data_IF_383225972933
#
_entry.id   IF_383225972933
#
_cell.length_a   1.000
_cell.length_b   1.000
_cell.length_c   1.000
_cell.angle_alpha   90.00
_cell.angle_beta   90.00
_cell.angle_gamma   90.00
#
_symmetry.space_group_name_H-M   'P 1'
#
loop_
_entity.id
_entity.type
_entity.pdbx_description
1 polymer ?
#
# COMPACT_ATOMS: atom_id res chain seq x y z
N UNK A 1 -8.84 18.73 7.18
CA UNK A 1 -10.32 17.89 6.91
C UNK A 1 -11.05 17.17 7.51
N UNK A 2 -11.96 17.15 8.46
CA UNK A 2 -12.84 16.52 9.11
C UNK A 2 -12.58 14.59 8.35
N UNK A 3 -11.39 14.54 9.31
CA UNK A 3 -11.53 12.64 9.66
C UNK A 3 -13.01 12.16 10.27
N UNK A 4 -13.72 11.48 9.58
CA UNK A 4 -14.07 10.90 10.29
C UNK A 4 -13.77 9.63 11.10
N UNK A 5 -13.90 9.83 12.03
CA UNK A 5 -12.98 8.92 13.14
C UNK A 5 -13.81 7.26 13.76
N UNK A 6 -14.16 7.03 12.69
CA UNK A 6 -13.90 4.94 12.69
C UNK A 6 -13.51 4.56 13.25
N UNK A 7 -14.09 4.01 14.75
CA UNK A 7 -12.99 3.77 15.49
C UNK A 7 -12.98 1.64 15.73
N UNK A 8 -13.83 1.69 14.53
CA UNK A 8 -13.69 0.00 13.31
C UNK A 8 -13.72 0.20 12.67
N UNK A 9 -13.02 -0.89 11.67
CA UNK A 9 -12.81 -1.40 10.49
C UNK A 9 -13.59 -2.56 10.16
N UNK A 10 -14.49 -2.33 8.98
CA UNK A 10 -15.32 -3.32 8.60
C UNK A 10 -16.23 -4.05 9.74
N UNK A 11 -16.72 -3.03 10.22
CA UNK A 11 -17.75 -3.25 11.65
C UNK A 11 -17.14 -3.44 12.96
N UNK A 12 -16.33 -4.58 12.72
CA UNK A 12 -15.75 -5.39 13.89
C UNK A 12 -14.13 -5.74 13.80
N UNK A 13 -13.54 -5.38 12.89
CA UNK A 13 -12.02 -5.92 12.83
C UNK A 13 -10.94 -4.90 13.66
N UNK A 14 -10.19 -5.31 14.74
CA UNK A 14 -9.34 -4.06 14.97
C UNK A 14 -8.62 -3.59 13.90
N UNK A 15 -8.25 -2.18 13.99
CA UNK A 15 -7.05 -1.38 12.92
C UNK A 15 -5.71 -1.77 12.73
N UNK A 16 -5.17 -2.59 13.52
CA UNK A 16 -4.30 -3.40 13.75
C UNK A 16 -3.90 -4.51 12.55
N UNK A 17 -5.19 -5.40 12.91
CA UNK A 17 -5.27 -6.12 11.92
C UNK A 17 -5.32 -6.14 10.56
N UNK A 18 -5.95 -5.02 10.37
CA UNK A 18 -6.05 -4.54 8.68
C UNK A 18 -4.56 -4.63 8.03
N UNK A 19 -3.99 -4.10 9.14
CA UNK A 19 -2.41 -3.44 8.23
C UNK A 19 -1.75 -4.73 8.34
N UNK A 20 -1.31 -5.36 8.86
CA UNK A 20 -0.69 -6.90 8.87
C UNK A 20 -1.62 -7.59 7.67
N UNK A 21 -3.10 -7.46 7.21
CA UNK A 21 -3.74 -8.33 6.41
C UNK A 21 -2.85 -8.00 5.04
N UNK A 22 -3.34 -6.44 5.30
CA UNK A 22 -2.85 -5.54 3.82
C UNK A 22 -1.32 -5.92 3.35
N UNK A 23 -0.56 -5.85 4.75
CA UNK A 23 0.91 -5.70 4.45
C UNK A 23 0.77 -7.63 3.48
N UNK A 24 0.24 -8.61 4.01
CA UNK A 24 0.47 -10.00 3.58
C UNK A 24 0.38 -10.59 2.06
N UNK A 25 -1.01 -9.49 2.05
CA UNK A 25 -1.58 -9.62 0.69
C UNK A 25 -0.53 -8.54 -0.14
N UNK A 26 -0.24 -7.62 -0.18
CA UNK A 26 0.83 -7.11 -0.89
C UNK A 26 2.13 -7.65 -0.98
N UNK A 27 2.73 -8.00 0.10
CA UNK A 27 3.58 -9.23 -0.22
C UNK A 27 3.49 -10.36 -1.02
N UNK A 28 2.21 -10.98 -1.19
CA UNK A 28 1.77 -11.93 -2.08
C UNK A 28 2.02 -11.39 -3.24
N UNK A 29 0.78 -10.41 -3.66
CA UNK A 29 1.08 -9.30 -5.10
C UNK A 29 2.69 -9.01 -5.31
N UNK A 30 3.07 -7.91 -4.59
CA UNK A 30 4.74 -7.74 -4.52
C UNK A 30 5.57 -8.97 -5.02
N UNK A 31 5.44 -9.82 -3.72
CA UNK A 31 6.75 -10.81 -4.40
C UNK A 31 6.23 -11.69 -5.81
N UNK A 32 4.99 -11.96 -6.08
CA UNK A 32 4.97 -12.53 -7.66
C UNK A 32 4.70 -11.85 -9.12
N UNK A 33 4.80 -10.56 -8.70
CA UNK A 33 4.47 -9.48 -9.71
C UNK A 33 6.32 -8.89 -9.91
N UNK A 34 7.04 -9.08 -8.61
CA UNK A 34 8.85 -8.95 -8.50
C UNK A 34 9.48 -10.57 -9.19
N UNK A 35 8.84 -11.74 -8.76
CA UNK A 35 9.20 -12.55 -9.40
C UNK A 35 9.01 -12.70 -11.31
N UNK A 36 7.76 -12.56 -11.25
CA UNK A 36 7.59 -12.06 -13.04
C UNK A 36 7.87 -11.52 -13.75
N UNK A 37 8.59 -9.96 -12.96
CA UNK A 37 9.50 -9.24 -13.78
C UNK A 37 10.37 -9.33 -13.87
N UNK A 38 11.12 -9.72 -13.10
CA UNK A 38 12.71 -10.60 -13.16
C UNK A 38 12.41 -11.89 -13.81
N UNK A 39 12.11 -12.36 -14.13
CA UNK A 39 11.59 -13.39 -15.11
C UNK A 39 11.80 -12.56 -16.63
N UNK A 40 11.02 -11.87 -16.63
CA UNK A 40 10.99 -11.12 -18.07
C UNK A 40 12.05 -10.85 -18.53
N UNK A 41 12.77 -9.74 -17.59
CA UNK A 41 13.89 -9.75 -17.81
C UNK A 41 14.85 -10.09 -17.87
N UNK A 42 15.33 -11.71 -17.47
CA UNK A 42 15.91 -13.16 -17.45
C UNK A 42 15.80 -13.38 -19.08
N UNK A 43 14.43 -12.82 -19.96
CA UNK A 43 14.14 -13.28 -20.95
C UNK A 43 14.51 -12.65 -22.16
N UNK A 44 15.01 -11.37 -21.96
CA UNK A 44 15.33 -10.14 -23.23
C UNK A 44 16.39 -10.33 -23.20
N UNK A 45 17.84 -11.22 -22.88
CA UNK A 45 18.71 -11.49 -23.45
C UNK A 45 18.33 -12.75 -24.60
N UNK A 46 17.10 -13.61 -24.30
CA UNK A 46 16.89 -13.99 -25.70
C UNK A 46 16.40 -13.51 -26.99
N UNK A 47 15.43 -12.20 -26.59
CA UNK A 47 14.53 -11.94 -27.43
C UNK A 47 14.82 -10.24 -27.74
N UNK A 48 15.54 -9.32 -28.06
CA UNK A 48 16.09 -8.24 -28.30
C UNK A 48 14.88 -6.77 -28.16
N UNK A 49 14.51 -6.70 -26.90
CA UNK A 49 13.35 -5.81 -27.23
C UNK A 49 13.50 -4.17 -27.05
N UNK A 50 12.70 -3.14 -28.12
CA UNK A 50 13.22 -2.09 -28.08
C UNK A 50 13.06 -1.25 -26.57
N UNK A 51 14.17 -0.47 -26.26
CA UNK A 51 14.93 0.04 -25.43
C UNK A 51 14.10 0.64 -24.40
N UNK A 52 12.43 1.26 -25.22
CA UNK A 52 11.78 2.21 -24.27
C UNK A 52 10.60 0.85 -23.48
N UNK A 53 10.75 -0.21 -23.80
CA UNK A 53 10.24 -1.36 -23.36
C UNK A 53 10.88 -2.27 -22.57
N UNK A 54 12.22 -1.98 -22.33
CA UNK A 54 13.10 -2.65 -21.62
C UNK A 54 13.04 -1.49 -20.31
N UNK A 55 13.06 -0.67 -20.04
CA UNK A 55 13.25 0.09 -19.07
C UNK A 55 11.76 0.18 -18.11
N UNK A 56 10.74 0.21 -19.37
CA UNK A 56 9.23 -0.41 -18.33
C UNK A 56 9.34 -1.36 -17.59
N UNK A 57 9.97 -2.51 -18.47
CA UNK A 57 10.03 -3.89 -17.39
C UNK A 57 10.56 -3.88 -15.96
N UNK A 58 11.53 -2.51 -16.04
CA UNK A 58 13.00 -2.91 -15.17
C UNK A 58 11.98 -1.99 -14.01
N UNK A 59 11.23 -0.95 -14.12
CA UNK A 59 10.64 0.23 -13.40
C UNK A 59 9.61 -1.02 -12.30
N UNK A 60 9.30 -1.54 -13.14
CA UNK A 60 7.73 -2.10 -12.91
C UNK A 60 8.61 -3.44 -12.01
N UNK A 61 9.83 -4.19 -12.49
CA UNK A 61 10.27 -4.92 -11.35
C UNK A 61 10.73 -4.59 -9.73
N UNK A 62 11.36 -3.22 -9.93
CA UNK A 62 11.87 -2.64 -9.44
C UNK A 62 10.52 -2.16 -8.39
N UNK A 63 9.63 -1.65 -8.95
CA UNK A 63 8.38 -1.52 -8.04
C UNK A 63 7.72 -2.63 -7.51
N UNK A 64 7.65 -3.59 -7.97
CA UNK A 64 6.96 -4.60 -7.30
C UNK A 64 7.76 -5.42 -6.34
N UNK A 65 9.40 -5.24 -6.43
CA UNK A 65 10.26 -5.16 -5.48
C UNK A 65 10.38 -4.83 -4.01
N UNK A 66 9.93 -3.58 -4.29
CA UNK A 66 9.66 -2.03 -3.27
C UNK A 66 8.81 -2.44 -2.77
N UNK A 67 7.59 -2.99 -3.38
CA UNK A 67 5.90 -3.06 -2.83
C UNK A 67 6.56 -4.28 -1.37
N UNK A 68 6.86 -5.15 -2.01
CA UNK A 68 6.63 -6.66 -1.44
C UNK A 68 8.03 -6.07 -0.18
N UNK A 69 9.01 -5.34 -0.18
CA UNK A 69 9.97 -4.51 1.11
C UNK A 69 9.03 -4.17 2.02
N UNK A 70 7.93 -2.92 1.43
CA UNK A 70 7.59 -1.74 2.02
C UNK A 70 6.09 -3.38 3.18
N UNK A 71 5.57 -3.74 2.20
CA UNK A 71 4.67 -4.86 2.94
C UNK A 71 5.13 -5.71 3.89
N UNK A 72 6.59 -6.20 3.88
CA UNK A 72 6.92 -6.60 5.48
C UNK A 72 7.55 -5.84 6.24
N UNK A 73 7.70 -4.42 6.25
CA UNK A 73 7.33 -3.51 6.88
C UNK A 73 5.74 -3.21 7.67
N UNK A 74 5.17 -3.36 6.56
CA UNK A 74 3.85 -3.02 6.91
C UNK A 74 3.52 -4.39 8.14
N UNK A 75 3.29 -5.70 7.90
CA UNK A 75 3.48 -7.07 8.80
C UNK A 75 4.07 -6.27 9.73
N UNK A 76 5.20 -6.30 9.74
CA UNK A 76 6.19 -5.65 11.10
C UNK A 76 5.64 -4.69 11.74
N UNK A 77 4.93 -4.00 11.16
CA UNK A 77 4.33 -2.59 11.98
C UNK A 77 2.89 -2.49 12.87
N UNK A 78 2.23 -3.42 12.09
CA UNK A 78 0.97 -4.03 13.06
C UNK A 78 1.25 -4.90 14.26
N UNK A 79 2.72 -6.03 14.05
CA UNK A 79 2.93 -6.23 15.14
C UNK A 79 3.30 -5.81 16.45
N UNK A 80 4.56 -4.82 16.08
CA UNK A 80 5.32 -4.13 16.70
C UNK A 80 4.34 -3.21 17.71
N UNK A 81 3.51 -2.86 16.96
CA UNK A 81 2.76 -1.41 17.57
C UNK A 81 3.40 -0.19 17.99
N UNK A 82 4.69 -0.02 17.35
CA UNK A 82 5.28 1.43 17.50
C UNK A 82 5.27 2.75 16.74
N UNK A 83 5.28 3.48 17.58
CA UNK A 83 4.45 4.85 16.61
C UNK A 83 5.75 5.14 15.53
N UNK A 84 6.23 5.39 16.15
CA UNK A 84 8.36 5.13 14.90
C UNK A 84 7.96 4.65 13.81
N UNK A 85 7.83 3.29 14.15
CA UNK A 85 7.49 2.39 12.24
C UNK A 85 6.46 2.58 11.79
N UNK A 86 5.32 3.00 12.63
CA UNK A 86 4.22 3.55 12.14
C UNK A 86 4.10 4.63 10.75
N UNK A 87 4.80 5.22 11.81
CA UNK A 87 4.51 7.09 10.53
C UNK A 87 5.73 6.64 9.75
N UNK A 88 6.99 5.94 9.80
CA UNK A 88 8.07 5.49 8.36
C UNK A 88 6.81 5.21 7.41
N UNK A 89 6.22 3.57 8.26
CA UNK A 89 5.62 2.92 6.64
C UNK A 89 4.85 4.11 6.30
N UNK A 90 3.99 4.87 6.69
CA UNK A 90 3.28 5.66 6.65
C UNK A 90 3.47 6.62 4.99
N UNK A 91 4.75 6.92 5.35
CA UNK A 91 6.08 7.63 4.96
C UNK A 91 5.67 6.96 3.05
N UNK A 92 6.17 5.87 3.77
CA UNK A 92 6.30 5.03 2.07
C UNK A 92 5.60 4.55 1.62
N UNK A 93 4.42 3.82 2.02
CA UNK A 93 3.23 4.01 1.27
C UNK A 93 2.78 5.04 0.28
N UNK A 94 3.40 6.68 0.94
CA UNK A 94 2.69 7.59 0.18
C UNK A 94 3.82 7.61 -1.12
N UNK A 95 5.07 6.96 -0.75
CA UNK A 95 6.32 7.38 -1.72
C UNK A 95 5.74 6.11 -2.91
N UNK A 96 5.45 5.13 -2.44
CA UNK A 96 4.87 3.96 -3.38
C UNK A 96 3.90 4.13 -4.28
N UNK A 97 2.78 5.15 -3.65
CA UNK A 97 1.37 5.38 -4.59
C UNK A 97 1.87 6.18 -5.44
N UNK A 98 2.72 7.31 -5.39
CA UNK A 98 2.85 8.33 -6.20
C UNK A 98 3.51 7.60 -7.16
N UNK A 99 4.63 6.75 -7.17
CA UNK A 99 4.94 5.82 -7.94
C UNK A 99 4.27 4.78 -8.94
N UNK A 100 3.25 4.69 -7.87
CA UNK A 100 2.60 3.61 -8.83
C UNK A 100 1.42 4.35 -9.90
N UNK A 101 1.37 5.72 -9.15
CA UNK A 101 0.41 6.39 -10.30
C UNK A 101 1.63 6.96 -11.46
N UNK A 102 2.33 7.28 -11.54
CA UNK A 102 3.34 7.79 -12.46
C UNK A 102 3.54 6.07 -13.33
N UNK A 103 3.44 5.05 -12.92
CA UNK A 103 3.86 3.88 -13.67
C UNK A 103 2.85 3.75 -14.21
N UNK A 104 1.46 4.32 -13.65
CA UNK A 104 0.06 4.03 -14.37
C UNK A 104 0.14 4.79 -15.43
N UNK A 105 -0.02 5.98 -15.11
CA UNK A 105 0.56 7.01 -16.26
C UNK A 105 1.11 7.14 -17.44
N UNK A 106 2.12 6.19 -17.65
CA UNK A 106 3.42 6.41 -18.16
C UNK A 106 2.53 4.74 -19.27
N UNK A 107 2.29 3.49 -18.34
CA UNK A 107 1.53 2.34 -19.18
C UNK A 107 0.27 3.16 -19.73
N UNK A 108 -0.32 3.80 -19.57
CA UNK A 108 -1.62 4.33 -20.49
C UNK A 108 -1.20 5.24 -21.41
N UNK A 109 0.14 6.08 -21.27
CA UNK A 109 0.43 6.56 -22.50
C UNK A 109 1.23 5.50 -23.05
N UNK A 110 1.90 4.45 -22.55
CA UNK A 110 2.08 3.72 -24.14
C UNK A 110 1.50 2.99 -24.71
N UNK A 111 0.30 2.34 -24.05
CA UNK A 111 -0.97 1.83 -24.02
C UNK A 111 -1.60 2.46 -25.60
N UNK A 112 -1.50 3.93 -25.14
CA UNK A 112 -2.73 4.35 -26.23
C UNK A 112 -1.98 4.48 -27.30
N UNK A 113 -0.26 5.10 -27.59
CA UNK A 113 0.35 5.06 -28.68
C UNK A 113 -0.16 3.58 -29.85
N UNK A 114 -0.44 4.16 -31.16
CA UNK A 114 -0.62 3.23 -32.19
C UNK A 114 0.51 2.14 -32.28
N UNK A 115 0.20 0.79 -31.93
CA UNK A 115 0.91 -0.32 -32.26
C UNK A 115 1.67 -0.29 -33.82
N UNK A 116 2.87 -0.11 -33.83
CA UNK A 116 3.30 -0.37 -35.12
C UNK A 116 2.56 -2.44 -36.02
N UNK A 117 2.48 -1.84 -36.99
CA UNK A 117 1.81 -3.21 -37.36
C UNK A 117 2.63 -4.29 -37.42
N UNK A 118 4.01 -3.83 -37.41
CA UNK A 118 5.45 -5.13 -37.53
C UNK A 118 4.59 -5.95 -36.62
N UNK A 119 5.07 -5.62 -35.66
CA UNK A 119 4.32 -6.63 -34.10
C UNK A 119 3.30 -7.32 -34.71
N UNK A 120 2.70 -7.11 -35.09
CA UNK A 120 0.86 -7.60 -35.34
C UNK A 120 1.13 -8.96 -36.46
N UNK A 121 2.32 -8.47 -37.59
CA UNK A 121 2.71 -9.46 -38.41
C UNK A 121 3.52 -10.57 -37.80
N UNK A 122 4.89 -9.84 -37.02
CA UNK A 122 5.20 -11.08 -36.16
C UNK A 122 4.74 -12.14 -35.77
N UNK A 123 4.06 -11.78 -34.76
CA UNK A 123 2.79 -12.52 -34.80
C UNK A 123 2.00 -13.03 -35.27
N UNK A 124 1.54 -12.73 -36.05
CA UNK A 124 0.93 -13.52 -37.00
C UNK A 124 1.80 -14.95 -37.31
N UNK A 125 3.42 -14.82 -37.73
CA UNK A 125 4.37 -15.53 -38.26
C UNK A 125 3.80 -16.55 -39.59
N UNK A 126 4.34 -17.76 -39.48
CA UNK A 126 3.84 -18.60 -40.59
C UNK A 126 2.95 -19.78 -40.18
N UNK A 127 1.91 -18.96 -39.10
CA UNK A 127 1.10 -20.25 -38.27
C UNK A 127 -0.01 -19.96 -38.94
N UNK A 128 -1.05 -21.36 -39.46
CA UNK A 128 -2.08 -20.87 -40.08
C UNK A 128 -3.26 -21.32 -39.34
N UNK A 129 -2.45 -21.58 -37.37
CA UNK A 129 -4.42 -21.97 -36.70
C UNK A 129 -4.56 -20.42 -36.56
N UNK A 130 -6.13 -20.68 -36.44
CA UNK A 130 -7.31 -19.56 -36.68
C UNK A 130 -7.45 -18.92 -35.24
N UNK A 131 -6.90 -20.03 -33.91
CA UNK A 131 -6.95 -19.75 -32.97
C UNK A 131 -5.36 -18.97 -32.45
N UNK A 132 -4.55 -19.02 -33.17
CA UNK A 132 -3.39 -18.20 -32.54
C UNK A 132 -3.47 -16.58 -32.97
N UNK A 133 -3.98 -16.97 -34.73
CA UNK A 133 -4.55 -15.26 -35.35
C UNK A 133 -5.53 -14.77 -34.29
N UNK A 134 -6.39 -15.19 -33.95
CA UNK A 134 -7.28 -14.55 -33.06
C UNK A 134 -7.01 -14.04 -31.76
N UNK A 135 -6.19 -15.53 -31.03
CA UNK A 135 -5.45 -14.56 -29.87
C UNK A 135 -4.49 -13.33 -30.44
N UNK A 136 -3.77 -13.31 -30.84
CA UNK A 136 -2.89 -12.33 -31.65
C UNK A 136 -3.89 -11.20 -31.70
N UNK A 137 -5.02 -11.10 -32.67
CA UNK A 137 -5.58 -9.62 -33.13
C UNK A 137 -6.60 -9.16 -31.75
N UNK A 138 -7.03 -9.71 -30.49
CA UNK A 138 -8.07 -10.03 -30.13
C UNK A 138 -7.81 -9.77 -28.53
N UNK A 139 -6.67 -10.58 -28.36
CA UNK A 139 -5.94 -10.93 -27.12
C UNK A 139 -5.24 -9.73 -26.47
N UNK A 140 -3.93 -9.55 -27.13
CA UNK A 140 -3.70 -7.71 -27.00
C UNK A 140 -4.70 -7.01 -26.30
N UNK A 141 -5.74 -6.69 -27.00
CA UNK A 141 -6.99 -5.78 -26.42
C UNK A 141 -7.33 -5.89 -25.25
N UNK A 142 -7.75 -7.35 -24.94
CA UNK A 142 -7.85 -7.55 -23.76
C UNK A 142 -7.29 -7.96 -22.58
N UNK A 143 -6.13 -8.33 -22.85
CA UNK A 143 -5.08 -8.21 -21.80
C UNK A 143 -4.66 -6.75 -21.68
N UNK A 144 -4.34 -5.63 -22.14
CA UNK A 144 -4.38 -4.50 -22.19
C UNK A 144 -5.55 -4.22 -20.95
N UNK A 145 -7.15 -4.58 -21.69
CA UNK A 145 -7.71 -3.47 -20.65
C UNK A 145 -7.81 -4.27 -19.39
N UNK A 146 -8.04 -5.57 -18.74
CA UNK A 146 -7.44 -6.74 -17.59
C UNK A 146 -5.80 -5.93 -16.96
N UNK A 147 -4.81 -5.29 -17.46
CA UNK A 147 -4.00 -5.16 -16.59
C UNK A 147 -4.23 -3.73 -16.06
N UNK A 148 -4.83 -2.52 -16.90
CA UNK A 148 -5.14 -1.22 -16.70
C UNK A 148 -6.14 -1.27 -15.50
N UNK A 149 -7.30 -2.17 -15.36
CA UNK A 149 -8.33 -2.72 -14.85
C UNK A 149 -7.58 -3.23 -13.53
N UNK A 150 -7.00 -4.14 -12.96
CA UNK A 150 -5.89 -4.20 -12.06
C UNK A 150 -4.93 -3.28 -11.26
N UNK A 151 -4.24 -2.57 -12.13
CA UNK A 151 -3.92 -0.93 -11.65
C UNK A 151 -4.35 -0.33 -11.19
N UNK A 152 -5.67 -0.07 -11.59
CA UNK A 152 -6.43 0.78 -10.89
C UNK A 152 -7.50 0.78 -9.60
N UNK A 153 -7.39 -1.06 -9.70
CA UNK A 153 -8.11 -1.63 -8.25
C UNK A 153 -6.75 -1.52 -7.25
N UNK A 154 -5.36 -2.12 -8.10
CA UNK A 154 -4.43 -1.94 -6.81
C UNK A 154 -4.13 -0.64 -6.32
N UNK A 155 -4.44 0.84 -7.15
CA UNK A 155 -4.30 1.95 -6.73
C UNK A 155 -5.39 2.55 -5.67
N UNK A 156 -6.63 1.54 -5.80
CA UNK A 156 -7.79 1.99 -4.66
C UNK A 156 -7.43 1.15 -3.43
N UNK A 157 -6.94 -0.25 -3.63
CA UNK A 157 -6.63 -0.75 -2.25
C UNK A 157 -5.01 -0.01 -1.26
N UNK A 158 -4.62 0.11 -2.37
CA UNK A 158 -3.62 1.20 -1.51
C UNK A 158 -3.56 2.87 -1.10
N UNK A 159 -4.36 2.86 -1.79
CA UNK A 159 -4.62 4.48 -1.20
C UNK A 159 -5.99 4.12 0.19
N UNK A 160 -6.57 3.06 0.18
CA UNK A 160 -7.21 2.65 1.22
C UNK A 160 -6.29 2.06 2.63
N UNK A 161 -5.04 1.58 1.80
CA UNK A 161 -4.22 1.14 3.07
C UNK A 161 -3.38 2.27 3.32
N UNK A 162 -3.46 3.55 2.91
CA UNK A 162 -2.86 4.57 3.23
C UNK A 162 -3.78 5.52 4.12
N UNK A 163 -5.02 5.70 3.87
CA UNK A 163 -5.72 5.93 4.85
C UNK A 163 -6.17 5.30 6.28
N UNK A 164 -6.02 4.11 6.02
CA UNK A 164 -5.99 2.56 7.31
C UNK A 164 -4.61 2.89 8.37
N UNK A 165 -3.47 3.42 7.72
CA UNK A 165 -2.13 3.41 8.09
C UNK A 165 -2.21 4.72 8.80
N UNK A 166 -2.47 6.09 8.06
CA UNK A 166 -2.72 7.30 8.80
C UNK A 166 -3.82 7.22 9.93
N UNK A 167 -4.45 6.48 9.92
CA UNK A 167 -5.56 6.23 11.42
C UNK A 167 -4.88 5.55 12.52
N UNK A 168 -4.43 4.54 12.24
CA UNK A 168 -3.48 3.72 12.81
C UNK A 168 -2.36 4.49 13.52
N UNK A 169 -1.89 5.25 12.98
CA UNK A 169 -0.46 6.16 13.59
C UNK A 169 -1.26 6.95 14.47
N UNK A 170 -2.34 7.70 13.86
CA UNK A 170 -3.32 8.88 14.74
C UNK A 170 -3.43 7.85 16.47
N UNK A 171 -3.66 6.88 16.23
CA UNK A 171 -4.15 5.74 17.50
C UNK A 171 -3.00 5.74 18.21
N UNK A 172 -1.78 5.24 17.75
CA UNK A 172 -0.84 5.39 18.34
C UNK A 172 0.00 6.09 19.40
N UNK A 173 -0.33 7.12 18.73
CA UNK A 173 0.21 8.87 19.14
C UNK A 173 -0.53 9.20 20.31
N UNK A 174 -2.25 9.43 20.28
CA UNK A 174 -3.11 9.50 21.18
C UNK A 174 -2.89 8.24 22.38
N UNK A 175 -2.32 6.80 22.29
CA UNK A 175 -1.57 6.39 23.63
C UNK A 175 -0.54 6.42 24.26
N UNK A 176 0.06 6.57 22.77
CA UNK A 176 1.41 7.05 23.48
C UNK A 176 1.69 8.48 24.42
N UNK A 177 0.50 9.45 24.19
CA UNK A 177 0.82 10.74 25.11
C UNK A 177 -0.22 10.40 26.27
N UNK A 178 -1.29 9.22 26.34
CA UNK A 178 -2.06 8.71 26.75
C UNK A 178 -1.10 8.19 28.23
N UNK A 179 -0.33 7.53 27.81
CA UNK A 179 0.87 6.64 28.13
C UNK A 179 2.12 7.46 28.89
N UNK A 180 2.58 8.57 28.80
CA UNK A 180 3.40 9.55 28.82
C UNK A 180 2.57 9.99 30.11
N UNK A 181 1.20 11.15 29.95
CA UNK A 181 0.16 11.31 30.66
C UNK A 181 0.21 10.30 32.27
N UNK A 182 0.27 8.91 32.29
CA UNK A 182 0.07 8.17 33.41
C UNK A 182 1.30 7.80 34.06
N UNK A 183 2.34 8.39 33.36
CA UNK A 183 3.78 8.13 34.20
C UNK A 183 4.36 9.53 34.82
N UNK A 184 3.74 10.54 33.84
CA UNK A 184 4.00 12.07 34.89
C UNK A 184 2.65 11.99 35.89
N UNK A 185 1.85 11.53 36.11
CA UNK A 185 0.49 11.45 36.87
C UNK A 185 1.50 10.98 38.74
N UNK A 186 1.85 12.18 38.98
CA UNK A 186 2.36 12.39 40.00
C UNK A 186 2.56 11.14 40.89
N UNK A 187 4.31 10.95 41.50
CA UNK A 187 4.05 9.35 42.38
C UNK A 187 3.20 9.95 43.91
N UNK A 188 2.43 8.84 44.10
CA UNK A 188 1.75 9.32 45.13
C UNK A 188 2.37 9.70 46.47
N UNK A 189 3.84 10.08 46.98
CA UNK A 189 4.67 10.31 47.97
C UNK A 189 4.54 11.90 48.03
N UNK A 190 4.19 12.84 47.27
CA UNK A 190 3.53 14.04 47.54
C UNK A 190 1.81 14.39 48.14
N UNK A 191 1.34 13.19 48.38
CA UNK A 191 0.00 12.89 49.04
C UNK A 191 0.33 12.58 51.03
N UNK A 192 1.61 12.83 51.42
CA UNK A 192 2.25 12.60 52.74
C UNK A 192 2.50 13.91 53.13
N UNK A 193 2.42 15.02 51.80
CA UNK A 193 3.34 16.21 52.25
C UNK A 193 2.76 17.80 52.42
N UNK A 194 0.96 17.68 52.97
CA UNK A 194 0.31 18.80 52.22
C UNK A 194 -1.25 18.10 53.37
N UNK A 195 -1.16 18.17 54.65
CA UNK A 195 -2.44 19.06 55.69
C UNK A 195 -2.28 20.08 55.41
N UNK A 196 -3.33 21.04 54.38
CA UNK A 196 -3.86 22.03 54.24
C UNK A 196 -3.56 22.50 52.78
N UNK A 197 -5.40 22.60 52.23
CA UNK A 197 -4.59 23.53 50.88
C UNK A 197 -4.69 22.96 49.81
N UNK A 198 -5.15 22.12 49.06
CA UNK A 198 -5.23 22.13 47.99
C UNK A 198 -6.67 22.64 47.03
N UNK A 199 -6.38 23.27 45.60
CA UNK A 199 -8.03 23.57 45.11
C UNK A 199 -8.67 22.17 44.94
N UNK A 200 -9.52 22.19 44.81
CA UNK A 200 -10.56 20.86 43.99
C UNK A 200 -10.11 20.60 42.53
N UNK A 201 -9.12 19.64 42.22
CA UNK A 201 -9.05 19.31 41.31
C UNK A 201 -10.80 18.39 40.85
N UNK A 202 -11.43 19.59 39.60
CA UNK A 202 -12.53 18.37 39.38
C UNK A 202 -12.09 17.46 38.23
N UNK A 203 -12.73 16.29 39.11
CA UNK A 203 -12.21 14.96 37.65
C UNK A 203 -12.74 15.71 36.47
N UNK A 204 -11.90 15.70 34.88
CA UNK A 204 -12.85 15.58 34.05
C UNK A 204 -13.34 14.23 33.75
N UNK A 205 -14.33 13.67 33.74
CA UNK A 205 -15.17 12.96 33.51
C UNK A 205 -15.52 12.45 31.58
N UNK A 206 -14.49 11.42 31.85
CA UNK A 206 -14.14 11.14 30.69
C UNK A 206 -14.92 10.23 29.66
N UNK A 207 -16.30 10.08 30.11
CA UNK A 207 -17.28 8.40 30.44
C UNK A 207 -17.94 8.82 29.08
N UNK A 208 -18.44 10.41 28.49
CA UNK A 208 -18.88 10.91 27.31
C UNK A 208 -19.19 10.58 26.22
N UNK A 209 -17.40 9.76 25.69
CA UNK A 209 -17.18 9.44 24.84
C UNK A 209 -16.97 8.14 24.00
N UNK A 210 -17.94 7.29 24.92
CA UNK A 210 -18.07 5.75 24.25
C UNK A 210 -19.66 5.00 23.91
N UNK A 211 -20.03 6.19 23.63
CA UNK A 211 -21.46 5.93 22.39
C UNK A 211 -21.09 6.63 21.00
N UNK A 212 -21.08 6.10 20.35
CA UNK A 212 -20.98 6.76 18.69
C UNK A 212 -19.92 6.26 18.04
#
# INVERSE_FOLDING_TARGET
MPFIRCRTFLACLPLASGVWVLGLLGLIVGGAGAAAGWIKVALLDKHPLPVQDVVSIFVNAITFSLLALFSLIGVVAGFAKKHGLAVFYKRMIALQYVLMIAALAYSFYSTFRPIDDSVVERCRGDSEDEMVLQLCAKGFSLVKGFCIFLFAFALLVQFYAYVLVSNFAYKLDLEDIAGVRRTMAFPDDFKKAGNGYGPPYLPYDYQSSRAV
#
